data_IF_354630881554
#
_entry.id   IF_354630881554
#
_cell.length_a   1.000
_cell.length_b   1.000
_cell.length_c   1.000
_cell.angle_alpha   90.00
_cell.angle_beta   90.00
_cell.angle_gamma   90.00
#
_symmetry.space_group_name_H-M   'P 1'
#
loop_
_entity.id
_entity.type
_entity.pdbx_description
1 polymer ?
#
# COMPACT_ATOMS: atom_id res chain seq x y z
N UNK A 1 8.04 -3.34 -29.34
CA UNK A 1 6.17 -3.10 -29.53
C UNK A 1 5.81 -1.21 -29.55
N UNK A 2 7.04 -0.45 -29.34
CA UNK A 2 6.65 0.74 -29.25
C UNK A 2 7.31 1.54 -30.51
N UNK A 3 6.29 2.30 -30.89
CA UNK A 3 6.39 2.75 -32.78
C UNK A 3 5.93 2.37 -33.37
N UNK A 4 4.56 1.18 -33.21
CA UNK A 4 3.47 0.98 -34.39
C UNK A 4 2.92 2.09 -34.42
N UNK A 5 2.73 2.34 -35.71
CA UNK A 5 1.30 3.59 -36.07
C UNK A 5 -0.28 3.02 -36.27
N UNK A 6 0.31 1.44 -36.98
CA UNK A 6 -1.13 0.85 -37.40
C UNK A 6 -0.86 -0.27 -37.18
N UNK A 7 -2.20 -0.65 -36.75
CA UNK A 7 -2.91 -1.98 -35.85
C UNK A 7 -2.65 -3.51 -36.64
N UNK A 8 -1.74 -3.40 -37.94
CA UNK A 8 -1.25 -4.55 -38.55
C UNK A 8 -0.13 -4.86 -38.09
N UNK A 9 0.74 -3.90 -38.54
CA UNK A 9 2.34 -3.75 -37.58
C UNK A 9 2.48 -4.33 -36.23
N UNK A 10 1.48 -4.23 -35.25
CA UNK A 10 1.67 -4.79 -34.07
C UNK A 10 1.41 -5.99 -34.19
N UNK A 11 0.49 -6.45 -34.68
CA UNK A 11 0.19 -7.90 -34.81
C UNK A 11 1.34 -8.84 -35.60
N UNK A 12 1.38 -8.40 -36.41
CA UNK A 12 2.64 -9.11 -37.50
C UNK A 12 3.96 -9.16 -36.55
N UNK A 13 4.06 -8.13 -35.71
CA UNK A 13 5.56 -8.07 -35.07
C UNK A 13 5.39 -8.87 -33.07
N UNK A 14 3.63 -8.99 -32.84
CA UNK A 14 3.85 -9.56 -32.06
C UNK A 14 3.96 -11.20 -32.39
N UNK A 15 2.92 -11.53 -33.37
CA UNK A 15 3.36 -12.91 -33.98
C UNK A 15 4.79 -13.85 -34.38
N UNK A 16 5.40 -12.75 -34.65
CA UNK A 16 6.71 -12.95 -34.97
C UNK A 16 7.20 -13.13 -33.61
N UNK A 17 7.60 -12.84 -32.72
CA UNK A 17 7.99 -12.88 -31.37
C UNK A 17 7.68 -13.76 -31.00
N UNK A 18 6.51 -13.94 -30.88
CA UNK A 18 5.91 -15.39 -30.14
C UNK A 18 6.05 -16.88 -31.44
N UNK A 19 6.24 -16.46 -32.26
CA UNK A 19 7.13 -17.92 -33.10
C UNK A 19 8.20 -18.10 -32.73
N UNK A 20 9.02 -16.80 -32.93
CA UNK A 20 10.41 -17.32 -31.91
C UNK A 20 10.40 -17.56 -30.74
N UNK A 21 9.46 -17.35 -30.01
CA UNK A 21 9.36 -17.56 -28.55
C UNK A 21 9.30 -19.22 -28.08
N UNK A 22 8.00 -19.60 -29.49
CA UNK A 22 7.44 -21.02 -29.66
C UNK A 22 9.17 -22.26 -29.53
N UNK A 23 10.07 -21.53 -30.07
CA UNK A 23 10.92 -22.27 -30.97
C UNK A 23 12.48 -22.57 -30.13
N UNK A 24 12.30 -21.70 -29.05
CA UNK A 24 13.57 -21.17 -27.84
C UNK A 24 12.57 -21.96 -26.84
N UNK A 25 13.55 -23.47 -26.44
CA UNK A 25 13.13 -23.76 -25.21
C UNK A 25 13.45 -23.42 -23.55
N UNK A 26 14.45 -22.55 -23.69
CA UNK A 26 14.95 -21.65 -22.68
C UNK A 26 14.73 -20.27 -22.33
N UNK A 27 13.49 -19.67 -23.20
CA UNK A 27 12.70 -18.42 -22.93
C UNK A 27 11.72 -18.70 -22.28
N UNK A 28 11.51 -17.62 -21.51
CA UNK A 28 10.34 -17.02 -20.52
C UNK A 28 9.72 -15.97 -20.67
N UNK A 29 8.44 -16.00 -21.54
CA UNK A 29 7.75 -14.69 -21.80
C UNK A 29 7.46 -13.93 -20.55
N UNK A 30 7.47 -12.82 -19.57
CA UNK A 30 7.24 -12.24 -18.51
C UNK A 30 6.33 -11.47 -19.27
N UNK A 31 5.09 -10.95 -18.29
CA UNK A 31 3.92 -10.30 -18.84
C UNK A 31 3.33 -9.62 -17.85
N UNK A 32 3.77 -8.17 -17.28
CA UNK A 32 3.32 -7.72 -16.14
C UNK A 32 1.89 -7.07 -16.63
N UNK A 33 0.70 -7.32 -15.78
CA UNK A 33 -0.54 -6.50 -16.05
C UNK A 33 -1.14 -7.22 -17.17
N UNK A 34 -1.13 -8.87 -16.88
CA UNK A 34 -1.51 -9.81 -18.40
C UNK A 34 -3.21 -9.61 -18.45
N UNK A 35 -3.59 -9.16 -17.03
CA UNK A 35 -5.59 -8.77 -17.61
C UNK A 35 -5.25 -7.49 -18.29
N UNK A 36 -4.82 -6.46 -18.68
CA UNK A 36 -5.01 -5.47 -19.78
C UNK A 36 -4.93 -6.44 -21.10
N UNK A 37 -4.21 -7.49 -20.91
CA UNK A 37 -4.15 -8.11 -22.28
C UNK A 37 -5.59 -8.97 -22.76
N UNK A 38 -6.03 -9.74 -21.59
CA UNK A 38 -6.75 -10.57 -21.73
C UNK A 38 -7.80 -10.48 -21.44
N UNK A 39 -8.22 -9.22 -20.64
CA UNK A 39 -9.58 -8.75 -20.10
C UNK A 39 -10.62 -7.89 -21.13
N UNK A 40 -9.89 -7.57 -21.97
CA UNK A 40 -10.32 -6.47 -23.21
C UNK A 40 -11.59 -6.85 -23.88
N UNK A 41 -12.32 -7.82 -23.46
CA UNK A 41 -14.04 -7.32 -24.04
C UNK A 41 -14.68 -5.83 -24.06
N UNK A 42 -14.21 -5.64 -23.24
CA UNK A 42 -15.11 -4.30 -23.06
C UNK A 42 -14.77 -2.61 -23.58
N UNK A 43 -13.40 -2.84 -23.87
CA UNK A 43 -12.82 -1.40 -24.26
C UNK A 43 -12.32 -0.90 -25.76
N UNK A 44 -12.45 -1.74 -26.76
CA UNK A 44 -11.37 -1.86 -27.82
C UNK A 44 -11.10 -3.07 -28.07
N UNK A 45 -10.82 -2.56 -29.81
CA UNK A 45 -10.64 -3.79 -30.06
C UNK A 45 -9.27 -4.18 -30.87
N UNK A 46 -8.17 -3.65 -30.53
CA UNK A 46 -7.00 -3.94 -30.44
C UNK A 46 -6.37 -5.04 -29.23
N UNK A 47 -6.96 -5.08 -28.08
CA UNK A 47 -6.58 -5.59 -26.86
C UNK A 47 -7.66 -7.18 -27.07
N UNK A 48 -8.52 -7.16 -27.78
CA UNK A 48 -9.37 -8.65 -28.01
C UNK A 48 -8.64 -9.48 -29.13
N UNK A 49 -7.20 -8.69 -29.74
CA UNK A 49 -6.40 -9.70 -30.92
C UNK A 49 -5.43 -9.91 -30.06
N UNK A 50 -4.41 -9.07 -29.09
CA UNK A 50 -3.36 -9.64 -28.94
C UNK A 50 -4.06 -11.45 -27.62
N UNK A 51 -5.17 -10.95 -26.61
CA UNK A 51 -5.39 -12.38 -26.42
C UNK A 51 -5.75 -13.62 -26.82
N UNK A 52 -6.36 -13.66 -28.14
CA UNK A 52 -6.63 -14.50 -29.23
C UNK A 52 -5.50 -15.09 -30.10
N UNK A 53 -4.28 -14.23 -30.15
CA UNK A 53 -2.92 -14.67 -30.69
C UNK A 53 -2.18 -15.41 -29.40
N UNK A 54 -2.32 -14.67 -27.91
CA UNK A 54 -1.51 -15.72 -27.12
C UNK A 54 -2.20 -17.01 -26.74
N UNK A 55 -3.17 -17.06 -26.97
CA UNK A 55 -4.89 -18.19 -26.61
C UNK A 55 -3.41 -19.69 -27.43
N UNK A 56 -3.64 -19.07 -28.27
CA UNK A 56 -3.20 -20.32 -29.22
C UNK A 56 -2.07 -20.88 -29.04
N UNK A 57 -0.96 -19.78 -28.73
CA UNK A 57 0.53 -20.40 -28.40
C UNK A 57 0.83 -20.75 -27.28
N UNK A 58 -0.38 -20.42 -25.73
CA UNK A 58 -0.21 -20.85 -24.91
C UNK A 58 -0.61 -22.75 -24.69
N UNK A 59 -1.90 -22.98 -25.67
CA UNK A 59 -2.21 -24.17 -25.57
C UNK A 59 -1.93 -24.93 -26.25
N UNK A 60 -0.39 -24.68 -27.22
CA UNK A 60 0.48 -25.89 -27.88
C UNK A 60 1.40 -26.09 -26.89
N UNK A 61 1.42 -25.54 -25.41
CA UNK A 61 2.51 -25.95 -24.58
C UNK A 61 3.76 -25.45 -24.67
N UNK A 62 4.21 -25.02 -25.78
CA UNK A 62 5.43 -24.64 -26.30
C UNK A 62 5.88 -22.96 -25.97
N UNK A 63 4.96 -22.49 -25.09
CA UNK A 63 5.07 -21.06 -24.90
C UNK A 63 5.24 -21.05 -23.26
N UNK A 64 6.91 -21.08 -22.20
CA UNK A 64 6.47 -20.67 -21.18
C UNK A 64 6.46 -19.07 -20.96
N UNK A 65 5.01 -18.78 -19.86
CA UNK A 65 4.50 -17.13 -19.88
C UNK A 65 4.62 -17.20 -18.16
N UNK A 66 5.20 -16.28 -17.59
CA UNK A 66 4.54 -15.88 -16.37
C UNK A 66 3.77 -14.41 -16.41
N UNK A 67 2.60 -14.39 -15.55
CA UNK A 67 1.65 -13.06 -15.84
C UNK A 67 1.77 -12.74 -14.53
N UNK A 68 1.99 -11.42 -14.11
CA UNK A 68 1.50 -10.53 -13.07
C UNK A 68 -0.32 -9.81 -13.34
N UNK A 69 -0.62 -9.77 -12.19
CA UNK A 69 -1.74 -9.19 -12.29
C UNK A 69 -2.47 -8.82 -10.81
N UNK A 70 -3.59 -8.22 -10.59
CA UNK A 70 -4.00 -8.44 -9.00
C UNK A 70 -4.87 -9.72 -9.06
N UNK A 71 -5.54 -9.38 -7.98
CA UNK A 71 -6.45 -10.76 -7.37
C UNK A 71 -7.80 -10.43 -7.60
N UNK A 72 -8.05 -8.91 -7.63
CA UNK A 72 -9.23 -8.33 -8.53
C UNK A 72 -9.23 -8.66 -10.07
N UNK A 73 -8.80 -8.19 -10.57
CA UNK A 73 -8.12 -8.47 -12.06
C UNK A 73 -7.96 -10.07 -11.96
N UNK A 74 -7.02 -10.48 -11.54
CA UNK A 74 -7.80 -12.05 -11.89
C UNK A 74 -9.32 -12.82 -11.99
N UNK A 75 -9.73 -12.40 -10.73
CA UNK A 75 -11.34 -12.64 -10.54
C UNK A 75 -12.06 -12.20 -11.53
N UNK A 76 -11.82 -11.13 -12.13
CA UNK A 76 -12.80 -10.40 -13.29
C UNK A 76 -12.20 -10.88 -14.53
N UNK A 77 -11.50 -11.40 -14.68
CA UNK A 77 -10.99 -11.09 -16.33
C UNK A 77 -10.38 -12.88 -16.77
N UNK A 78 -9.93 -13.69 -15.72
CA UNK A 78 -9.00 -14.98 -16.01
C UNK A 78 -10.01 -15.87 -15.17
N UNK A 79 -10.69 -16.19 -13.96
CA UNK A 79 -11.59 -16.85 -13.54
C UNK A 79 -12.96 -17.03 -14.52
N UNK A 80 -13.52 -16.51 -15.64
CA UNK A 80 -14.43 -16.20 -16.49
C UNK A 80 -13.81 -17.31 -17.44
N UNK A 81 -12.50 -17.31 -18.03
CA UNK A 81 -11.90 -18.09 -19.23
C UNK A 81 -11.27 -19.30 -18.25
N UNK A 82 -12.08 -20.17 -18.78
CA UNK A 82 -12.02 -21.42 -18.22
C UNK A 82 -10.79 -22.06 -19.59
N UNK A 83 -9.91 -21.59 -20.30
CA UNK A 83 -9.21 -22.00 -21.10
C UNK A 83 -7.52 -21.61 -20.50
N UNK A 84 -7.75 -20.52 -19.99
CA UNK A 84 -6.88 -19.86 -19.56
C UNK A 84 -6.42 -20.31 -18.28
N UNK A 85 -7.48 -20.60 -17.16
CA UNK A 85 -7.20 -20.84 -16.10
C UNK A 85 -6.54 -22.71 -16.07
N UNK A 86 -6.91 -23.19 -17.27
CA UNK A 86 -6.60 -24.63 -16.84
C UNK A 86 -4.72 -24.75 -17.65
N UNK A 87 -4.59 -23.63 -18.06
CA UNK A 87 -3.05 -23.29 -18.56
C UNK A 87 -1.99 -22.49 -17.23
N UNK A 88 -2.38 -21.29 -16.72
CA UNK A 88 -2.07 -20.86 -16.00
C UNK A 88 -2.26 -21.57 -13.96
N UNK A 89 -0.92 -21.58 -13.67
CA UNK A 89 -0.92 -21.89 -12.41
C UNK A 89 -1.08 -20.94 -11.39
N UNK A 90 -1.84 -20.54 -10.92
CA UNK A 90 -1.76 -19.58 -9.88
C UNK A 90 -0.97 -19.70 -8.78
N UNK A 91 -0.09 -18.49 -8.58
CA UNK A 91 0.90 -18.41 -7.26
C UNK A 91 0.16 -16.83 -6.50
N UNK A 92 0.09 -17.25 -5.42
CA UNK A 92 -0.66 -16.16 -4.90
C UNK A 92 1.27 -15.29 -4.16
N UNK A 93 1.52 -14.30 -4.31
CA UNK A 93 2.29 -13.39 -3.56
C UNK A 93 1.71 -12.45 -2.72
N UNK A 94 2.09 -12.71 -1.58
CA UNK A 94 1.37 -11.87 -0.66
C UNK A 94 2.22 -10.87 0.11
N UNK A 95 1.81 -9.74 0.49
CA UNK A 95 2.25 -8.84 1.30
C UNK A 95 2.96 -8.94 2.33
N UNK A 96 4.56 -8.81 2.02
CA UNK A 96 5.61 -9.17 2.96
C UNK A 96 5.54 -8.39 4.60
N UNK A 97 5.95 -9.14 5.80
CA UNK A 97 5.65 -8.82 6.93
C UNK A 97 6.41 -7.84 7.22
N UNK A 98 6.04 -6.16 7.91
CA UNK A 98 6.92 -5.68 8.85
C UNK A 98 8.34 -5.89 9.11
N UNK A 99 8.79 -6.59 9.11
CA UNK A 99 10.21 -7.43 9.30
C UNK A 99 10.96 -7.51 8.07
N UNK A 100 10.12 -7.99 6.96
CA UNK A 100 10.73 -8.57 6.16
C UNK A 100 10.75 -7.36 5.09
N UNK A 101 9.99 -6.23 5.09
CA UNK A 101 9.93 -5.36 4.55
C UNK A 101 11.06 -4.00 4.95
N UNK A 102 11.45 -4.26 6.44
CA UNK A 102 12.36 -3.48 6.44
C UNK A 102 13.55 -4.15 6.03
N UNK A 103 13.99 -5.57 5.90
CA UNK A 103 15.08 -5.72 5.87
C UNK A 103 15.05 -5.46 3.42
N UNK A 104 13.98 -5.46 2.99
CA UNK A 104 13.47 -5.13 1.75
C UNK A 104 14.41 -3.81 1.28
N UNK A 105 13.66 -3.40 2.46
CA UNK A 105 13.91 -1.14 2.73
C UNK A 105 15.43 -0.99 2.51
N UNK A 106 15.80 -1.93 3.33
CA UNK A 106 17.45 -1.52 3.74
C UNK A 106 18.34 -2.39 2.23
N UNK A 107 17.68 -3.31 2.00
CA UNK A 107 18.46 -3.73 1.03
C UNK A 107 18.50 -2.85 -0.72
N UNK A 108 17.49 -2.46 -0.83
CA UNK A 108 17.25 -1.38 -1.85
C UNK A 108 17.83 0.25 -1.63
N UNK A 109 17.62 0.35 -0.25
CA UNK A 109 18.20 2.09 0.09
C UNK A 109 19.75 2.40 -0.80
N UNK A 110 20.75 1.31 -0.85
CA UNK A 110 21.54 1.71 -1.36
C UNK A 110 21.76 2.36 -2.67
N UNK A 111 20.67 1.98 -3.84
CA UNK A 111 20.36 2.81 -4.75
C UNK A 111 19.57 3.44 -4.95
N UNK A 112 18.38 4.14 -3.91
CA UNK A 112 18.37 5.12 -3.93
C UNK A 112 19.37 6.29 -2.88
N UNK A 113 20.18 6.08 -2.34
CA UNK A 113 21.27 6.60 -2.02
C UNK A 113 22.46 7.20 -2.92
N UNK A 114 22.41 6.28 -3.76
CA UNK A 114 23.49 6.51 -4.71
C UNK A 114 22.65 7.56 -6.08
N UNK A 115 21.50 7.41 -6.27
CA UNK A 115 20.47 8.07 -6.93
C UNK A 115 20.37 9.88 -6.65
N UNK A 116 19.86 9.87 -5.23
CA UNK A 116 19.67 11.19 -4.64
C UNK A 116 21.30 11.88 -4.32
N UNK A 117 22.21 11.01 -3.82
CA UNK A 117 23.63 11.39 -3.67
C UNK A 117 23.59 11.82 -2.01
N UNK A 118 22.74 11.18 -0.94
CA UNK A 118 22.11 11.57 0.21
C UNK A 118 22.64 9.68 0.77
N UNK A 119 22.56 10.03 2.33
CA UNK A 119 22.54 8.45 3.50
C UNK A 119 21.20 8.76 3.79
N UNK A 120 20.17 7.47 4.15
CA UNK A 120 19.76 7.26 4.59
C UNK A 120 20.23 6.56 6.41
N UNK A 121 19.50 6.85 7.55
CA UNK A 121 20.16 6.35 8.78
C UNK A 121 18.97 4.95 8.76
N UNK A 122 19.74 4.00 9.79
CA UNK A 122 18.90 3.05 9.56
C UNK A 122 17.73 2.77 10.37
N UNK A 123 17.42 4.36 11.10
CA UNK A 123 16.07 4.78 12.08
C UNK A 123 15.17 5.10 10.77
N UNK A 124 15.87 5.87 10.19
CA UNK A 124 14.86 6.40 9.05
C UNK A 124 14.18 5.42 8.13
N UNK A 125 15.15 4.63 7.39
CA UNK A 125 14.55 3.45 7.03
C UNK A 125 13.01 2.58 7.59
N UNK A 126 13.90 2.08 9.06
CA UNK A 126 12.73 1.02 9.68
C UNK A 126 11.67 2.46 9.72
N UNK A 127 11.35 3.68 10.03
CA UNK A 127 10.45 4.48 10.43
C UNK A 127 9.69 4.40 9.56
N UNK A 128 10.39 4.15 8.09
CA UNK A 128 9.66 4.59 6.70
C UNK A 128 8.03 3.16 6.87
N UNK A 129 9.04 2.26 7.04
CA UNK A 129 8.10 1.23 7.07
C UNK A 129 7.09 0.75 8.46
N UNK A 130 7.35 1.53 9.17
CA UNK A 130 6.89 1.59 10.64
C UNK A 130 5.44 2.85 10.31
N UNK A 131 6.02 3.75 9.85
CA UNK A 131 4.85 4.96 9.84
C UNK A 131 4.22 4.67 9.10
N UNK A 132 4.57 4.15 7.71
CA UNK A 132 3.44 3.79 6.23
C UNK A 132 3.01 2.60 6.66
N UNK A 133 2.93 1.71 7.31
CA UNK A 133 2.48 0.77 7.70
C UNK A 133 1.28 1.35 8.88
N UNK A 134 1.55 2.11 9.41
CA UNK A 134 0.29 2.92 10.43
C UNK A 134 -0.62 3.83 10.26
N UNK A 135 -0.10 4.35 9.17
CA UNK A 135 -0.74 6.22 8.25
C UNK A 135 -0.94 5.67 6.94
N UNK A 136 -0.51 4.70 6.22
CA UNK A 136 -0.54 4.79 5.09
C UNK A 136 -1.72 3.24 4.27
N UNK A 137 -2.88 3.64 4.75
CA UNK A 137 -3.91 2.28 4.57
C UNK A 137 -4.38 2.06 3.17
N UNK A 138 -4.23 2.64 1.96
CA UNK A 138 -4.49 2.69 0.76
C UNK A 138 -3.17 1.77 -0.15
N UNK A 139 -2.13 1.18 0.28
CA UNK A 139 -1.44 0.75 -0.12
C UNK A 139 -0.38 -0.15 0.48
N UNK A 140 0.02 -0.62 -0.35
CA UNK A 140 0.52 -1.65 0.41
C UNK A 140 2.09 -2.01 0.69
N UNK A 141 2.93 -2.64 1.66
CA UNK A 141 4.30 -3.05 1.76
C UNK A 141 5.13 -4.01 1.13
N UNK A 142 6.05 -3.92 0.10
CA UNK A 142 6.90 -2.63 0.41
C UNK A 142 6.85 -1.06 -0.04
N UNK A 143 5.85 -1.13 -0.81
CA UNK A 143 5.78 0.49 -2.03
C UNK A 143 5.56 0.88 -1.46
N UNK A 144 4.47 1.22 -0.41
CA UNK A 144 4.30 2.68 0.48
C UNK A 144 5.43 3.10 0.88
N UNK A 145 6.29 1.99 1.64
CA UNK A 145 7.50 2.74 2.44
C UNK A 145 8.69 3.27 1.41
N UNK A 146 8.52 2.43 0.09
CA UNK A 146 9.49 2.61 -0.99
C UNK A 146 9.34 4.48 -0.83
N UNK A 147 7.87 4.88 -1.12
CA UNK A 147 7.20 6.14 -1.55
C UNK A 147 8.03 7.65 -1.01
N UNK A 148 7.89 6.69 0.88
CA UNK A 148 8.44 7.87 1.86
C UNK A 148 9.67 7.94 1.53
N UNK A 149 10.70 7.20 1.48
CA UNK A 149 12.63 7.63 1.19
C UNK A 149 12.70 7.70 -0.07
N UNK A 150 11.96 7.75 -1.39
CA UNK A 150 12.06 8.29 -2.36
C UNK A 150 11.37 9.65 -2.59
N UNK A 151 10.36 9.78 -1.95
CA UNK A 151 10.12 11.37 -1.53
C UNK A 151 10.88 12.25 -0.38
N UNK A 152 11.72 11.70 0.10
CA UNK A 152 12.77 12.39 1.10
C UNK A 152 13.67 12.87 0.71
N UNK A 153 14.37 11.76 -0.33
CA UNK A 153 15.59 11.40 -1.43
C UNK A 153 14.86 12.97 -2.45
N UNK A 154 13.99 12.96 -3.46
CA UNK A 154 13.70 13.96 -4.15
C UNK A 154 13.70 15.31 -3.39
N UNK A 155 13.16 15.22 -2.03
CA UNK A 155 13.01 16.59 -1.50
C UNK A 155 14.55 17.10 -1.10
N UNK A 156 15.15 16.48 -0.67
CA UNK A 156 17.05 17.23 -0.69
C UNK A 156 17.67 17.17 -1.63
N UNK A 157 17.12 16.42 -2.99
CA UNK A 157 17.86 17.01 -3.83
C UNK A 157 17.49 18.39 -4.56
N UNK A 158 15.93 18.80 -4.43
CA UNK A 158 15.61 19.90 -4.78
C UNK A 158 15.91 21.33 -3.83
N UNK A 159 16.23 20.89 -2.38
CA UNK A 159 16.54 21.50 -1.36
C UNK A 159 18.05 22.36 -1.81
N UNK A 160 18.00 23.85 -1.99
CA UNK A 160 19.45 24.53 -2.15
C UNK A 160 20.59 24.07 -1.50
N UNK A 161 21.76 23.77 -2.30
CA UNK A 161 23.01 23.34 -0.91
C UNK A 161 23.14 23.93 -0.31
N UNK A 162 22.79 24.86 0.31
CA UNK A 162 23.29 25.37 1.51
C UNK A 162 22.75 24.72 2.87
N UNK A 163 21.43 24.26 2.26
CA UNK A 163 19.98 23.55 3.48
C UNK A 163 19.91 22.30 2.80
N UNK A 164 21.09 21.73 2.24
CA UNK A 164 20.65 20.45 2.13
C UNK A 164 21.56 19.42 3.04
N UNK A 165 20.69 18.33 3.56
CA UNK A 165 21.26 17.32 4.49
C UNK A 165 21.77 16.31 3.53
N UNK A 166 23.07 15.72 4.77
CA UNK A 166 23.63 14.72 3.92
C UNK A 166 23.04 13.13 3.74
N UNK A 167 22.35 13.52 4.92
CA UNK A 167 21.54 11.88 5.90
C UNK A 167 20.15 12.65 6.05
N UNK A 168 19.41 11.44 5.79
CA UNK A 168 17.93 11.41 5.99
C UNK A 168 17.83 10.70 7.05
N UNK A 169 16.95 11.29 7.97
CA UNK A 169 16.91 10.96 9.65
C UNK A 169 15.48 10.37 9.53
N UNK A 170 14.68 10.03 10.86
CA UNK A 170 13.42 10.11 10.81
C UNK A 170 12.19 11.27 10.97
N UNK A 171 12.54 12.82 10.79
CA UNK A 171 12.43 13.57 10.85
C UNK A 171 11.76 14.32 9.03
N UNK A 172 12.92 13.83 8.67
CA UNK A 172 12.74 14.24 6.91
C UNK A 172 11.27 12.72 6.01
N UNK A 173 11.48 11.85 7.19
CA UNK A 173 10.54 10.40 6.41
C UNK A 173 9.00 11.65 7.33
N UNK A 174 9.31 12.02 8.53
CA UNK A 174 7.54 11.97 9.32
C UNK A 174 7.26 13.30 8.11
N UNK A 175 7.91 14.38 7.66
CA UNK A 175 7.88 15.35 6.76
C UNK A 175 6.97 15.19 5.95
N UNK A 176 7.35 13.63 5.23
CA UNK A 176 6.94 13.61 3.71
C UNK A 176 5.40 12.37 4.45
N UNK A 177 5.62 11.55 4.89
CA UNK A 177 4.55 10.91 5.44
C UNK A 177 3.24 11.85 5.94
N UNK A 178 3.63 13.37 7.01
CA UNK A 178 2.23 14.12 7.35
C UNK A 178 1.73 14.89 5.72
N UNK A 179 2.81 14.80 4.24
CA UNK A 179 2.21 15.83 3.17
C UNK A 179 1.36 14.43 2.34
N UNK A 180 2.27 13.28 2.44
CA UNK A 180 1.21 12.33 1.89
C UNK A 180 -0.31 11.36 2.74
N UNK A 181 0.29 11.27 3.67
CA UNK A 181 -1.45 10.76 4.64
C UNK A 181 -2.10 12.06 4.84
N UNK A 182 -1.97 13.37 4.29
CA UNK A 182 -2.46 14.91 5.10
C UNK A 182 -2.78 14.27 6.40
N UNK A 183 -1.89 14.40 7.59
CA UNK A 183 -1.97 14.15 8.73
C UNK A 183 -1.05 15.40 9.00
N UNK A 184 -1.31 16.04 10.39
CA UNK A 184 -0.21 16.94 11.09
C UNK A 184 1.15 16.42 11.56
N UNK A 185 2.20 17.10 11.25
CA UNK A 185 3.31 16.75 11.88
C UNK A 185 3.21 16.11 13.58
N UNK A 186 2.70 17.30 14.19
CA UNK A 186 2.76 17.00 15.38
C UNK A 186 1.65 15.81 16.21
N UNK A 187 0.60 15.18 15.24
CA UNK A 187 -0.20 14.15 15.58
C UNK A 187 0.71 12.95 15.18
N UNK A 188 2.10 13.14 14.29
CA UNK A 188 2.82 11.67 14.21
C UNK A 188 3.85 11.39 15.27
N UNK A 189 4.41 12.82 15.53
CA UNK A 189 5.43 12.97 16.42
C UNK A 189 5.08 12.51 17.82
N UNK A 190 3.80 13.35 18.53
CA UNK A 190 3.04 13.05 19.88
C UNK A 190 3.03 11.57 19.95
N UNK A 191 2.89 10.68 18.80
CA UNK A 191 2.27 8.97 19.61
C UNK A 191 3.65 8.02 19.56
N UNK A 192 4.77 8.41 19.14
CA UNK A 192 5.54 8.12 19.15
C UNK A 192 6.27 8.03 20.99
N UNK A 193 6.30 8.85 21.82
CA UNK A 193 6.39 9.79 23.11
C UNK A 193 5.27 9.39 24.03
N UNK A 194 3.99 8.83 23.98
CA UNK A 194 2.81 8.53 24.68
C UNK A 194 2.10 7.12 24.47
N UNK A 195 2.63 6.05 24.20
CA UNK A 195 2.39 4.82 23.84
C UNK A 195 1.91 4.29 25.89
N UNK A 196 2.24 4.84 26.43
CA UNK A 196 2.18 3.96 27.74
C UNK A 196 0.83 5.09 28.89
N UNK A 197 1.29 6.50 28.13
CA UNK A 197 0.67 7.48 29.92
C UNK A 197 -0.83 7.87 28.98
N UNK A 198 -1.14 7.63 28.02
CA UNK A 198 -2.28 8.23 26.99
C UNK A 198 -3.85 7.84 27.47
N UNK A 199 -3.98 6.33 28.17
CA UNK A 199 -5.85 5.71 28.22
C UNK A 199 -5.33 6.56 29.46
N UNK A 200 -5.07 6.71 31.23
CA UNK A 200 -5.53 7.27 31.96
C UNK A 200 -5.49 8.12 31.96
N UNK A 201 -4.71 9.36 31.40
CA UNK A 201 -4.95 10.20 31.13
C UNK A 201 -5.81 10.91 30.14
N UNK A 202 -6.82 9.98 29.30
CA UNK A 202 -7.52 10.29 28.61
C UNK A 202 -9.11 9.91 29.60
N UNK A 203 -9.09 9.12 30.05
CA UNK A 203 -9.79 9.18 31.48
C UNK A 203 -10.16 9.87 32.39
N UNK A 204 -9.09 10.64 33.12
CA UNK A 204 -9.22 11.69 33.42
C UNK A 204 -9.98 13.20 32.71
N UNK A 205 -9.60 13.29 31.67
CA UNK A 205 -9.64 14.49 30.91
C UNK A 205 -11.15 14.22 30.34
N UNK A 206 -12.32 13.07 29.61
CA UNK A 206 -13.19 13.01 29.42
C UNK A 206 -13.81 12.88 30.62
N UNK A 207 -13.78 12.75 31.70
CA UNK A 207 -14.44 12.83 32.90
C UNK A 207 -14.07 14.14 33.70
N UNK A 208 -13.34 14.98 33.35
CA UNK A 208 -13.40 16.36 33.35
C UNK A 208 -14.21 17.02 32.67
N UNK A 209 -14.30 16.79 31.37
CA UNK A 209 -14.92 17.99 30.24
C UNK A 209 -16.64 17.00 30.30
N UNK A 210 -17.09 15.96 30.69
CA UNK A 210 -18.45 15.55 30.20
C UNK A 210 -18.77 14.77 31.67
N UNK A 211 -19.67 15.63 32.44
CA UNK A 211 -20.18 15.25 33.34
C UNK A 211 -21.51 14.51 33.33
N UNK A 212 -21.61 13.63 34.34
CA UNK A 212 -23.05 12.52 34.13
C UNK A 212 -23.06 11.75 33.16
N UNK A 213 -22.17 11.14 32.70
CA UNK A 213 -22.45 10.11 31.59
C UNK A 213 -21.41 9.19 31.64
N UNK A 214 -21.02 9.04 33.09
CA UNK A 214 -19.87 8.02 33.46
C UNK A 214 -20.20 6.54 33.26
N UNK A 215 -21.25 6.39 33.12
CA UNK A 215 -21.48 4.63 32.81
C UNK A 215 -21.16 4.38 31.47
N UNK A 216 -21.66 5.11 30.35
CA UNK A 216 -21.13 5.44 28.92
C UNK A 216 -19.85 5.92 28.60
N UNK A 217 -18.99 6.30 29.14
CA UNK A 217 -17.71 7.28 29.14
C UNK A 217 -16.80 5.53 29.62
N UNK A 218 -17.21 4.94 31.00
CA UNK A 218 -16.40 3.94 31.42
C UNK A 218 -16.54 2.74 30.33
N UNK A 219 -17.69 2.22 29.65
CA UNK A 219 -18.31 1.38 28.20
C UNK A 219 -17.11 1.46 27.14
N UNK A 220 -16.58 2.87 26.98
CA UNK A 220 -16.07 3.60 25.81
C UNK A 220 -14.71 3.38 25.92
N UNK A 221 -14.39 3.70 27.25
CA UNK A 221 -12.93 3.54 27.99
C UNK A 221 -12.80 1.98 27.86
N UNK A 222 -13.24 1.02 28.10
CA UNK A 222 -12.80 -0.23 28.05
C UNK A 222 -12.84 -0.75 27.07
N UNK A 223 -13.83 -0.11 25.71
CA UNK A 223 -13.17 -0.82 24.55
C UNK A 223 -12.10 -0.24 24.47
N UNK A 224 -11.53 0.79 24.91
CA UNK A 224 -10.37 1.69 24.01
C UNK A 224 -9.54 1.03 24.42
N UNK A 225 -9.55 0.48 25.98
CA UNK A 225 -8.30 -0.41 26.78
C UNK A 225 -7.88 -1.81 26.06
N UNK A 226 -9.08 -2.44 26.04
CA UNK A 226 -9.22 -3.89 24.93
C UNK A 226 -8.41 -3.58 23.77
N UNK A 227 -8.68 -2.61 23.31
CA UNK A 227 -8.01 -2.21 21.97
C UNK A 227 -6.99 -2.10 21.46
N UNK A 228 -6.09 -0.92 22.70
CA UNK A 228 -5.04 -0.73 22.81
C UNK A 228 -3.77 -1.83 23.74
N UNK A 229 -4.21 -2.86 24.03
CA UNK A 229 -4.21 -4.15 24.55
C UNK A 229 -3.68 -4.96 23.54
N UNK A 230 -3.81 -4.91 22.54
CA UNK A 230 -3.59 -5.44 21.28
C UNK A 230 -4.80 -6.64 20.93
N UNK A 231 -5.49 -6.75 22.07
CA UNK A 231 -6.38 -7.89 22.26
C UNK A 231 -7.10 -8.27 20.91
N UNK A 232 -7.47 -7.01 19.82
CA UNK A 232 -8.59 -7.13 19.11
C UNK A 232 -8.10 -7.33 17.76
N UNK A 233 -8.21 -7.31 16.49
CA UNK A 233 -7.68 -7.45 15.30
C UNK A 233 -7.24 -6.15 14.89
N UNK A 234 -6.12 -5.78 14.83
CA UNK A 234 -5.35 -4.76 14.17
C UNK A 234 -5.88 -4.10 12.33
N UNK A 235 -6.84 -5.01 11.78
CA UNK A 235 -7.61 -4.59 10.69
C UNK A 235 -8.63 -3.89 10.77
N UNK A 236 -8.85 -4.46 12.27
CA UNK A 236 -10.90 -4.22 12.40
C UNK A 236 -11.10 -2.98 13.37
N UNK A 237 -12.08 -1.63 12.97
CA UNK A 237 -12.15 -0.63 14.09
C UNK A 237 -12.03 -1.00 15.20
N UNK A 238 -11.47 0.05 16.02
CA UNK A 238 -11.92 0.27 17.26
C UNK A 238 -13.25 -0.70 17.95
N UNK A 239 -14.58 0.29 16.94
CA UNK A 239 -15.99 -0.04 17.40
C UNK A 239 -16.14 0.58 16.70
N UNK A 240 -17.68 0.72 16.71
CA UNK A 240 -19.03 1.39 16.02
C UNK A 240 -19.90 1.48 17.19
N UNK A 241 -19.73 2.99 17.62
CA UNK A 241 -20.56 3.16 18.68
C UNK A 241 -21.73 4.02 18.20
N UNK A 242 -23.45 3.77 19.35
CA UNK A 242 -24.30 4.49 18.69
C UNK A 242 -24.67 5.40 20.25
N UNK A 243 -24.36 6.26 20.04
CA UNK A 243 -25.12 7.73 21.82
C UNK A 243 -26.46 7.94 21.18
N UNK A 244 -27.55 7.29 22.10
CA UNK A 244 -28.62 7.35 22.24
C UNK A 244 -29.19 7.83 23.50
N UNK A 245 -30.42 8.81 23.06
CA UNK A 245 -30.61 9.83 24.43
C UNK A 245 -30.86 11.11 23.97
N UNK A 246 -32.13 12.09 25.06
CA UNK A 246 -32.56 13.26 24.79
C UNK A 246 -31.79 14.10 24.09
N UNK A 247 -31.97 15.07 23.47
CA UNK A 247 -31.41 16.40 23.17
C UNK A 247 -30.48 17.51 24.30
N UNK A 248 -29.36 17.76 23.75
CA UNK A 248 -28.74 18.60 24.88
C UNK A 248 -27.76 17.69 25.87
N UNK A 249 -27.97 16.31 26.34
CA UNK A 249 -27.52 15.65 27.47
C UNK A 249 -25.79 14.80 27.08
N UNK A 250 -24.90 15.52 26.00
CA UNK A 250 -23.90 15.64 25.73
C UNK A 250 -23.14 15.05 25.00
N UNK A 251 -23.75 14.22 24.11
CA UNK A 251 -23.53 13.22 23.07
C UNK A 251 -22.59 13.36 21.80
N UNK A 252 -22.51 14.86 21.09
CA UNK A 252 -22.15 15.40 20.76
C UNK A 252 -20.73 15.63 21.01
N UNK A 253 -20.84 16.02 22.39
CA UNK A 253 -19.79 16.63 22.99
C UNK A 253 -18.43 15.33 23.65
N UNK A 254 -19.55 13.99 23.96
CA UNK A 254 -18.17 13.27 24.16
C UNK A 254 -17.74 12.72 22.92
N UNK A 255 -18.48 12.46 21.59
CA UNK A 255 -17.71 11.86 20.77
C UNK A 255 -16.38 13.46 20.02
N UNK A 256 -16.97 14.40 20.27
CA UNK A 256 -15.61 15.62 20.15
C UNK A 256 -14.78 15.53 20.98
N UNK A 257 -14.54 15.19 22.61
CA UNK A 257 -13.39 15.29 23.34
C UNK A 257 -12.76 13.56 22.78
N UNK A 258 -13.56 12.61 22.57
CA UNK A 258 -12.91 11.63 22.20
C UNK A 258 -11.58 11.57 21.00
N UNK A 259 -12.68 12.55 20.16
CA UNK A 259 -11.99 12.75 18.77
C UNK A 259 -10.49 13.66 18.88
N UNK A 260 -10.63 14.34 20.23
CA UNK A 260 -9.37 15.19 20.11
C UNK A 260 -8.31 14.21 20.71
N UNK A 261 -8.39 13.12 21.44
CA UNK A 261 -7.46 12.28 22.14
C UNK A 261 -6.88 11.02 21.45
N UNK A 262 -8.09 10.51 20.04
CA UNK A 262 -7.59 9.46 19.69
C UNK A 262 -6.27 9.96 18.18
#
# INVERSE_FOLDING_TARGET
LAGTKYRGDFEERLKAVLEELEERDDAILFIDEIHMIMGAGAGGASTMDVANMLKPALQKGKLHCIGSTTMDEYRQHFEKDRALVRRFQKLMVEEPSIEDAKKIIKGASTHYAKFFGIKYTKEALNSAVDLSAQYILDKKLPDKAFDLIDAAGARQRITPENDRKEKIDTEEIKIELSKIAKIPLDTISHKEVEQDTSVIDLEKNLKSKVFGQDEALQLLLDALYISKAGLKDPRKPVGCYLFTGPTGCGKTETARQLANYL
#
